data_IF_165787791737
#
_entry.id   IF_165787791737
#
_cell.length_a   1.000
_cell.length_b   1.000
_cell.length_c   1.000
_cell.angle_alpha   90.00
_cell.angle_beta   90.00
_cell.angle_gamma   90.00
#
_symmetry.space_group_name_H-M   'P 1'
#
loop_
_entity.id
_entity.type
_entity.pdbx_description
1 polymer ?
#
# COMPACT_ATOMS: atom_id res chain seq x y z
N UNK A 1 5.76 21.25 -1.65
CA UNK A 1 7.04 21.05 -0.67
C UNK A 1 8.41 20.23 -1.34
N UNK A 2 8.43 19.73 -2.45
CA UNK A 2 9.58 19.22 -3.63
C UNK A 2 9.99 18.07 -3.25
N UNK A 3 8.78 17.12 -2.97
CA UNK A 3 8.41 15.60 -2.82
C UNK A 3 8.29 15.26 -4.23
N UNK A 4 8.89 14.41 -4.76
CA UNK A 4 8.48 13.57 -5.89
C UNK A 4 7.64 12.06 -5.29
N UNK A 5 6.54 11.71 -5.45
CA UNK A 5 5.58 11.20 -4.86
C UNK A 5 5.15 9.41 -5.80
N UNK A 6 4.85 8.57 -5.32
CA UNK A 6 4.69 7.35 -5.78
C UNK A 6 4.18 6.43 -4.93
N UNK A 7 2.86 5.81 -5.16
CA UNK A 7 2.12 4.52 -5.29
C UNK A 7 2.38 3.45 -5.64
N UNK A 8 2.81 2.45 -5.32
CA UNK A 8 3.02 1.13 -5.16
C UNK A 8 2.40 0.06 -5.30
N UNK A 9 1.86 -1.26 -5.91
CA UNK A 9 0.85 -1.95 -5.65
C UNK A 9 -0.75 -1.72 -5.51
N UNK A 10 -1.25 -2.42 -4.77
CA UNK A 10 -2.60 -2.28 -4.78
C UNK A 10 -3.23 -1.26 -4.48
N UNK A 11 -4.46 -0.46 -5.35
CA UNK A 11 -5.08 0.94 -5.02
C UNK A 11 -6.39 0.69 -5.18
N UNK A 12 -7.23 0.18 -4.09
CA UNK A 12 -8.65 -0.12 -3.90
C UNK A 12 -9.84 1.17 -3.90
N UNK A 13 -9.21 2.20 -4.26
CA UNK A 13 -9.88 3.41 -4.51
C UNK A 13 -11.20 4.06 -5.97
N UNK A 14 -11.26 2.46 -6.58
CA UNK A 14 -11.97 2.96 -7.75
C UNK A 14 -11.12 2.57 -9.12
N UNK A 15 -11.81 2.23 -10.29
CA UNK A 15 -10.98 1.92 -11.42
C UNK A 15 -11.03 2.31 -12.43
N UNK A 16 -11.09 3.63 -12.53
CA UNK A 16 -11.40 4.72 -13.71
C UNK A 16 -10.21 5.25 -13.83
N UNK A 17 -10.05 5.55 -14.82
CA UNK A 17 -8.90 6.99 -15.16
C UNK A 17 -8.53 7.92 -13.88
N UNK A 18 -9.59 8.35 -14.13
CA UNK A 18 -9.99 9.99 -13.31
C UNK A 18 -10.01 9.66 -11.65
N UNK A 19 -10.21 8.44 -11.36
CA UNK A 19 -9.62 7.83 -9.80
C UNK A 19 -8.26 6.88 -9.66
N UNK A 20 -7.49 7.17 -10.85
CA UNK A 20 -5.77 7.07 -10.72
C UNK A 20 -5.20 7.46 -9.90
N UNK A 21 -4.30 7.53 -8.92
CA UNK A 21 -3.47 7.96 -7.89
C UNK A 21 -2.54 8.84 -8.50
N UNK A 22 -2.52 8.93 -9.45
CA UNK A 22 -1.31 9.89 -10.35
C UNK A 22 -2.41 11.27 -10.58
N UNK A 23 -3.82 10.92 -10.73
CA UNK A 23 -5.09 12.39 -10.74
C UNK A 23 -4.86 12.94 -9.38
N UNK A 24 -4.34 12.13 -8.02
CA UNK A 24 -4.42 12.45 -6.74
C UNK A 24 -3.11 12.88 -6.06
N UNK A 25 -2.42 13.18 -6.89
CA UNK A 25 -1.20 13.87 -6.58
C UNK A 25 -0.26 13.50 -6.01
N UNK A 26 0.14 11.97 -6.73
CA UNK A 26 0.91 11.29 -6.94
C UNK A 26 1.58 11.46 -8.41
N UNK A 27 3.23 11.34 -8.50
CA UNK A 27 3.92 11.63 -9.76
C UNK A 27 4.15 10.06 -10.91
N UNK A 28 3.66 9.10 -9.74
CA UNK A 28 4.14 7.72 -10.38
C UNK A 28 3.05 6.75 -9.77
N UNK A 29 2.57 5.92 -10.31
CA UNK A 29 1.35 4.67 -9.82
C UNK A 29 1.66 3.63 -10.77
N UNK A 30 1.94 2.16 -10.09
CA UNK A 30 2.23 1.03 -10.44
C UNK A 30 1.71 0.20 -9.48
N UNK A 31 0.11 -0.76 -10.03
CA UNK A 31 -0.09 -1.45 -8.95
C UNK A 31 -2.19 -1.79 -9.90
N UNK A 32 -2.52 -2.85 -9.10
CA UNK A 32 -3.99 -3.48 -9.46
C UNK A 32 -4.92 -2.24 -8.51
N UNK A 33 -5.99 -2.41 -9.20
CA UNK A 33 -7.25 -1.60 -9.23
C UNK A 33 -8.05 -2.38 -7.77
N UNK A 34 -7.94 -3.62 -7.73
CA UNK A 34 -8.95 -4.54 -7.02
C UNK A 34 -8.33 -5.48 -5.97
N UNK A 35 -8.89 -5.94 -5.20
CA UNK A 35 -8.37 -7.47 -4.33
C UNK A 35 -8.30 -8.85 -5.27
N UNK A 36 -7.31 -9.47 -5.19
CA UNK A 36 -6.86 -10.67 -5.58
C UNK A 36 -8.12 -11.47 -6.25
N UNK A 37 -9.01 -11.72 -5.22
CA UNK A 37 -10.09 -12.67 -5.90
C UNK A 37 -11.03 -12.09 -7.12
N UNK A 38 -11.36 -10.67 -6.85
CA UNK A 38 -11.66 -9.99 -8.33
C UNK A 38 -10.96 -9.97 -9.39
N UNK A 39 -9.29 -9.73 -9.07
CA UNK A 39 -8.60 -10.00 -10.50
C UNK A 39 -8.39 -11.87 -10.71
N UNK A 40 -8.84 -12.44 -10.17
CA UNK A 40 -8.64 -13.95 -10.48
C UNK A 40 -9.86 -14.29 -10.80
N UNK A 41 -10.70 -13.94 -10.99
CA UNK A 41 -12.07 -14.17 -11.29
C UNK A 41 -12.36 -14.59 -12.96
N UNK A 42 -11.04 -13.93 -13.96
CA UNK A 42 -11.03 -14.35 -15.04
C UNK A 42 -11.31 -15.44 -15.66
N UNK A 43 -10.06 -16.20 -14.97
CA UNK A 43 -9.86 -17.34 -14.63
C UNK A 43 -10.54 -18.36 -14.43
N UNK A 44 -11.88 -18.46 -13.89
CA UNK A 44 -12.49 -19.27 -13.17
C UNK A 44 -14.06 -19.70 -14.82
N UNK A 45 -13.61 -21.50 -14.26
CA UNK A 45 -14.81 -22.13 -15.03
C UNK A 45 -16.18 -21.53 -15.26
N UNK A 46 -16.84 -20.73 -14.17
CA UNK A 46 -18.00 -20.66 -14.38
C UNK A 46 -18.22 -18.57 -14.80
N UNK A 47 -16.87 -18.18 -15.50
CA UNK A 47 -16.96 -16.77 -15.45
C UNK A 47 -17.12 -16.68 -16.88
N UNK A 48 -18.62 -15.44 -17.05
CA UNK A 48 -19.42 -15.47 -18.35
C UNK A 48 -18.39 -15.14 -19.79
N UNK A 49 -17.60 -15.52 -20.02
CA UNK A 49 -16.40 -15.37 -21.24
C UNK A 49 -17.06 -15.22 -22.76
N UNK A 50 -18.10 -15.82 -22.80
CA UNK A 50 -19.30 -16.08 -24.01
C UNK A 50 -20.70 -14.36 -23.84
N UNK A 51 -19.76 -13.54 -22.72
CA UNK A 51 -21.06 -13.10 -22.81
C UNK A 51 -20.46 -11.23 -22.55
N UNK A 52 -19.98 -10.94 -24.18
CA UNK A 52 -19.20 -9.56 -24.15
C UNK A 52 -19.67 -8.35 -23.41
N UNK A 53 -20.62 -8.18 -23.48
CA UNK A 53 -21.06 -7.23 -22.37
C UNK A 53 -21.34 -7.35 -20.76
N UNK A 54 -21.26 -8.13 -20.37
CA UNK A 54 -20.85 -9.06 -18.78
C UNK A 54 -19.35 -8.80 -18.49
N UNK A 55 -18.32 -9.33 -19.21
CA UNK A 55 -16.68 -9.81 -19.81
C UNK A 55 -16.89 -7.57 -19.81
N UNK A 56 -17.34 -6.78 -20.70
CA UNK A 56 -16.87 -5.27 -20.75
C UNK A 56 -17.15 -4.68 -19.47
N UNK A 57 -18.26 -4.94 -18.72
CA UNK A 57 -18.59 -4.09 -17.86
C UNK A 57 -18.08 -4.40 -16.26
N UNK A 58 -17.66 -5.92 -16.11
CA UNK A 58 -17.27 -6.55 -15.11
C UNK A 58 -15.87 -7.18 -14.73
N UNK A 59 -14.74 -7.40 -15.62
CA UNK A 59 -13.57 -7.51 -15.86
C UNK A 59 -12.99 -6.47 -15.12
N UNK A 60 -12.02 -7.18 -14.24
CA UNK A 60 -10.82 -6.36 -13.52
C UNK A 60 -9.99 -5.63 -14.59
N UNK A 61 -9.41 -4.37 -14.97
CA UNK A 61 -8.46 -4.26 -15.36
C UNK A 61 -6.87 -4.71 -15.05
N UNK A 62 -6.41 -4.55 -15.86
CA UNK A 62 -4.73 -5.12 -15.71
C UNK A 62 -4.12 -4.58 -14.99
N UNK A 63 -2.81 -4.61 -14.34
CA UNK A 63 -1.99 -3.93 -13.80
C UNK A 63 -1.60 -2.41 -14.47
N UNK A 64 -1.41 -1.47 -13.71
CA UNK A 64 -1.67 -0.09 -14.68
C UNK A 64 -0.64 0.42 -14.12
N UNK A 65 0.11 1.22 -15.09
CA UNK A 65 0.98 1.80 -14.74
C UNK A 65 0.93 3.29 -15.14
N UNK A 66 0.91 4.20 -14.67
CA UNK A 66 0.30 5.50 -14.61
C UNK A 66 1.00 6.95 -14.09
N UNK A 67 1.22 8.06 -14.87
CA UNK A 67 2.38 8.82 -14.38
C UNK A 67 1.43 10.31 -14.45
N UNK A 68 2.11 11.34 -13.66
CA UNK A 68 1.17 12.68 -13.92
C UNK A 68 1.01 13.49 -14.99
N UNK A 69 1.88 13.32 -15.66
CA UNK A 69 1.78 13.58 -16.97
C UNK A 69 0.46 12.82 -18.15
N UNK A 70 -0.08 12.15 -17.87
CA UNK A 70 -1.40 11.47 -18.06
C UNK A 70 -1.10 10.27 -19.03
N UNK A 71 0.11 9.98 -18.92
CA UNK A 71 0.38 8.81 -19.57
C UNK A 71 -0.06 7.55 -18.54
N UNK A 72 -0.76 6.25 -19.06
CA UNK A 72 -1.45 5.24 -18.38
C UNK A 72 -1.25 3.89 -19.32
N UNK A 73 -0.22 2.84 -18.77
CA UNK A 73 -0.23 1.80 -19.38
C UNK A 73 -0.72 0.31 -18.69
N UNK A 74 -1.88 -0.14 -19.46
CA UNK A 74 -2.14 -1.32 -18.90
C UNK A 74 -1.16 -2.28 -19.48
N UNK A 75 -0.25 -2.98 -18.32
CA UNK A 75 0.31 -4.21 -18.76
C UNK A 75 0.22 -5.48 -18.81
N UNK A 76 -1.23 -5.94 -18.81
CA UNK A 76 -1.92 -6.61 -18.59
C UNK A 76 -2.35 -7.53 -17.43
N UNK A 77 -3.50 -8.51 -17.84
CA UNK A 77 -4.05 -8.99 -16.12
C UNK A 77 -2.84 -9.83 -15.21
N UNK A 78 -3.89 -8.93 -14.10
CA UNK A 78 -3.34 -9.87 -13.35
C UNK A 78 -4.08 -11.24 -12.84
N UNK A 79 -3.21 -12.45 -13.21
CA UNK A 79 -3.36 -13.69 -13.56
C UNK A 79 -3.01 -14.01 -11.98
N UNK A 80 -3.81 -15.37 -12.16
CA UNK A 80 -3.12 -16.26 -10.59
C UNK A 80 -1.50 -16.92 -10.53
N UNK A 81 -0.94 -16.84 -11.91
CA UNK A 81 0.38 -16.80 -12.50
C UNK A 81 1.16 -16.03 -12.40
N UNK A 82 0.71 -14.37 -12.40
CA UNK A 82 1.39 -13.14 -12.52
C UNK A 82 0.99 -12.86 -10.70
N UNK A 83 0.15 -13.53 -9.61
CA UNK A 83 -0.04 -12.95 -8.40
C UNK A 83 0.95 -13.36 -7.58
N UNK A 84 2.04 -14.64 -7.95
CA UNK A 84 3.04 -14.90 -7.40
C UNK A 84 4.43 -14.66 -6.97
N UNK A 85 4.58 -13.20 -8.63
CA UNK A 85 5.47 -12.54 -8.46
C UNK A 85 5.12 -10.91 -8.30
N UNK A 86 3.99 -10.57 -8.71
CA UNK A 86 3.32 -9.18 -8.64
C UNK A 86 4.35 -7.91 -7.80
N UNK A 87 4.03 -8.70 -6.18
CA UNK A 87 4.55 -7.71 -5.10
C UNK A 87 6.28 -7.61 -5.39
N UNK A 88 6.55 -8.29 -6.16
CA UNK A 88 8.00 -7.94 -6.21
C UNK A 88 8.25 -7.16 -7.59
N UNK A 89 7.61 -7.49 -8.71
CA UNK A 89 7.08 -6.69 -9.65
C UNK A 89 7.47 -5.12 -9.04
N UNK A 90 6.43 -4.62 -8.24
CA UNK A 90 6.20 -3.47 -7.63
C UNK A 90 6.91 -2.93 -6.62
N UNK A 91 7.64 -4.18 -5.60
CA UNK A 91 8.89 -3.71 -4.82
C UNK A 91 10.18 -3.22 -6.18
N UNK A 92 10.32 -4.21 -7.16
CA UNK A 92 11.21 -3.16 -7.77
C UNK A 92 11.01 -1.97 -8.80
N UNK A 93 9.70 -1.94 -8.85
CA UNK A 93 9.07 -0.55 -9.13
C UNK A 93 9.42 1.15 -8.03
N UNK A 94 9.07 0.69 -6.76
CA UNK A 94 9.18 1.65 -5.67
C UNK A 94 11.17 1.34 -5.45
N UNK A 95 11.66 0.46 -5.79
CA UNK A 95 13.74 0.71 -5.55
C UNK A 95 13.78 1.92 -5.92
N UNK A 96 13.21 1.34 -7.56
CA UNK A 96 13.74 2.56 -9.10
C UNK A 96 13.82 3.80 -8.54
N UNK A 97 12.22 4.00 -8.03
CA UNK A 97 11.67 5.47 -7.76
C UNK A 97 12.37 5.75 -7.05
N UNK A 98 12.99 5.31 -6.10
CA UNK A 98 13.96 5.86 -4.62
C UNK A 98 15.17 6.42 -5.39
N UNK A 99 15.77 5.22 -5.80
CA UNK A 99 16.76 5.58 -6.53
C UNK A 99 17.03 6.64 -7.37
N UNK A 100 15.71 6.90 -8.71
CA UNK A 100 15.86 8.03 -8.85
C UNK A 100 15.59 9.32 -8.33
N UNK A 101 14.97 9.21 -7.35
CA UNK A 101 14.85 10.42 -6.23
C UNK A 101 16.00 10.88 -5.90
N UNK A 102 16.73 10.10 -5.16
CA UNK A 102 17.67 10.38 -4.80
C UNK A 102 18.85 10.97 -5.35
N UNK A 103 19.20 10.30 -6.90
CA UNK A 103 20.00 10.94 -8.13
C UNK A 103 19.77 12.09 -8.40
N UNK A 104 18.41 12.48 -8.15
CA UNK A 104 17.96 13.97 -8.67
C UNK A 104 18.09 14.61 -7.17
N UNK A 105 18.38 14.46 -6.22
CA UNK A 105 18.33 14.58 -4.77
C UNK A 105 17.32 15.79 -4.60
N UNK A 106 16.17 15.05 -4.78
CA UNK A 106 14.64 15.45 -4.11
C UNK A 106 14.26 14.48 -3.37
N UNK A 107 13.75 15.04 -2.14
CA UNK A 107 12.80 14.06 -1.15
C UNK A 107 11.84 12.97 -1.95
N UNK A 108 11.12 11.64 -1.46
CA UNK A 108 10.79 11.28 -2.10
C UNK A 108 9.89 10.79 -0.77
N UNK A 109 8.02 10.48 -1.09
CA UNK A 109 7.31 9.63 -0.76
C UNK A 109 6.81 8.72 -1.15
N UNK A 110 7.04 7.17 -1.25
CA UNK A 110 6.93 6.41 -0.97
C UNK A 110 5.42 5.35 -1.04
N UNK A 111 4.48 5.12 -1.14
CA UNK A 111 3.24 4.26 -0.30
C UNK A 111 3.41 2.94 -1.23
N UNK A 112 3.89 1.94 -0.77
CA UNK A 112 4.14 0.25 -1.46
C UNK A 112 3.15 -0.51 -0.25
N UNK A 113 2.10 -0.46 -1.20
CA UNK A 113 1.20 -1.56 -1.04
C UNK A 113 1.25 -3.22 -1.66
N UNK A 114 1.18 -4.01 -0.87
CA UNK A 114 1.33 -5.02 -1.07
C UNK A 114 0.24 -6.04 -1.63
N UNK A 115 -0.55 -6.88 -2.59
CA UNK A 115 -1.50 -7.14 -2.75
C UNK A 115 -1.87 -8.69 -1.67
N UNK A 116 -0.43 -9.15 -1.14
CA UNK A 116 -0.37 -9.90 0.07
C UNK A 116 -0.74 -9.63 1.68
N UNK A 117 -1.08 -9.66 2.45
CA UNK A 117 -1.79 -11.22 2.80
C UNK A 117 -3.11 -11.44 2.36
N UNK A 118 -3.81 -10.65 1.23
CA UNK A 118 -5.29 -11.12 1.10
C UNK A 118 -5.66 -12.37 1.15
N UNK A 119 -6.95 -12.57 1.30
CA UNK A 119 -6.92 -14.27 0.70
C UNK A 119 -7.02 -14.23 -0.73
N UNK A 120 -6.96 -15.20 -1.42
CA UNK A 120 -6.50 -15.57 -3.14
C UNK A 120 -4.76 -15.40 -3.25
N UNK A 121 -4.23 -15.34 -1.91
CA UNK A 121 -2.74 -14.76 -2.43
C UNK A 121 -2.30 -16.14 -2.88
N UNK A 122 -1.25 -15.82 -3.92
CA UNK A 122 -0.40 -17.06 -4.34
C UNK A 122 0.86 -16.74 -4.14
N UNK A 123 1.36 -18.10 -3.47
CA UNK A 123 2.62 -17.90 -3.37
C UNK A 123 3.91 -18.63 -4.62
N UNK A 124 5.02 -17.51 -4.57
CA UNK A 124 6.22 -17.98 -5.91
C UNK A 124 6.74 -19.37 -4.98
N UNK A 125 6.85 -20.29 -6.36
CA UNK A 125 7.22 -21.36 -6.10
C UNK A 125 9.06 -21.28 -5.69
N UNK A 126 9.70 -20.90 -5.33
CA UNK A 126 10.55 -20.69 -4.50
C UNK A 126 10.51 -20.24 -2.85
N UNK A 127 9.61 -19.43 -2.64
CA UNK A 127 8.80 -18.99 -1.60
C UNK A 127 8.30 -20.41 -0.70
N UNK A 128 7.83 -21.69 -1.58
CA UNK A 128 7.04 -22.70 -1.04
C UNK A 128 8.10 -23.26 0.31
N UNK A 129 7.44 -23.52 1.65
CA UNK A 129 8.18 -24.54 2.68
C UNK A 129 9.02 -23.46 3.27
N UNK A 130 9.51 -22.00 3.24
CA UNK A 130 10.09 -21.37 3.65
C UNK A 130 10.07 -21.64 5.47
N UNK A 131 8.41 -21.36 5.68
CA UNK A 131 8.07 -21.46 6.93
C UNK A 131 7.93 -22.52 7.77
N UNK A 132 7.56 -23.83 6.87
CA UNK A 132 7.29 -25.23 7.22
C UNK A 132 6.14 -25.39 8.03
N UNK A 133 5.66 -23.83 7.98
CA UNK A 133 3.98 -24.25 8.46
C UNK A 133 2.76 -24.03 7.46
N UNK A 134 3.34 -23.93 5.82
CA UNK A 134 2.19 -23.89 5.01
C UNK A 134 2.20 -22.51 4.30
N UNK A 135 1.41 -22.67 3.51
CA UNK A 135 0.82 -21.54 2.41
C UNK A 135 1.07 -20.09 2.84
N UNK A 136 0.24 -19.97 3.66
CA UNK A 136 -0.15 -18.62 4.35
C UNK A 136 1.33 -17.80 4.69
N UNK A 137 1.79 -19.00 5.49
CA UNK A 137 2.78 -18.37 6.47
C UNK A 137 4.01 -18.57 5.57
N UNK A 138 4.43 -19.34 4.21
CA UNK A 138 5.44 -19.00 3.34
C UNK A 138 5.19 -17.48 2.55
N UNK A 139 3.92 -17.11 2.22
CA UNK A 139 3.78 -16.08 1.56
C UNK A 139 3.90 -15.00 2.10
N UNK A 140 4.11 -15.41 4.20
CA UNK A 140 4.33 -14.05 5.08
C UNK A 140 6.01 -14.02 5.17
N UNK A 141 6.99 -14.65 5.62
CA UNK A 141 7.96 -14.85 5.43
C UNK A 141 8.58 -14.22 3.34
N UNK A 142 8.12 -14.89 2.54
CA UNK A 142 8.29 -13.61 1.01
C UNK A 142 8.23 -12.47 1.38
N UNK A 143 6.88 -12.08 2.08
CA UNK A 143 6.96 -10.63 2.13
C UNK A 143 7.52 -9.83 3.46
N UNK A 144 7.82 -10.83 4.46
CA UNK A 144 9.35 -9.78 5.04
C UNK A 144 10.49 -9.59 4.26
N UNK A 145 10.62 -10.73 3.80
CA UNK A 145 11.87 -10.76 3.23
C UNK A 145 11.76 -9.72 2.03
N UNK A 146 10.87 -9.17 1.53
CA UNK A 146 10.64 -7.92 0.66
C UNK A 146 10.50 -6.60 1.24
N UNK A 147 10.23 -6.52 2.41
CA UNK A 147 10.19 -5.54 3.48
C UNK A 147 11.95 -5.37 3.83
N UNK A 148 12.58 -6.52 4.30
CA UNK A 148 14.13 -5.91 4.34
C UNK A 148 14.85 -5.73 2.93
N UNK A 149 14.37 -6.17 2.08
CA UNK A 149 15.27 -5.53 0.93
C UNK A 149 14.99 -4.06 0.38
N UNK A 150 13.71 -3.50 1.01
CA UNK A 150 13.37 -1.92 0.91
C UNK A 150 14.20 -1.58 2.17
N UNK A 151 14.54 -1.95 3.26
CA UNK A 151 14.93 -1.59 4.40
C UNK A 151 16.89 -1.18 4.07
N UNK A 152 17.23 -2.20 2.97
CA UNK A 152 18.96 -2.63 3.15
C UNK A 152 18.75 -1.43 1.70
N UNK A 153 17.74 -1.01 0.61
CA UNK A 153 18.15 -0.14 -0.20
C UNK A 153 17.91 1.03 0.46
N UNK A 154 17.41 1.51 1.43
CA UNK A 154 17.44 2.76 1.72
C UNK A 154 18.78 3.02 2.41
N UNK A 155 19.58 1.80 3.43
CA UNK A 155 20.62 1.83 3.74
C UNK A 155 21.81 2.15 2.72
N UNK A 156 21.92 1.54 0.94
CA UNK A 156 22.53 1.45 0.19
C UNK A 156 22.92 2.91 -0.18
N UNK A 157 21.14 3.47 -0.53
CA UNK A 157 21.34 4.98 -0.99
C UNK A 157 21.55 5.84 0.00
N UNK A 158 21.95 5.53 1.27
CA UNK A 158 22.70 6.50 2.55
C UNK A 158 21.65 6.95 2.85
N UNK A 159 20.46 7.05 2.99
CA UNK A 159 19.38 7.89 3.02
C UNK A 159 18.63 7.49 4.60
N UNK A 160 19.06 5.97 4.91
CA UNK A 160 18.20 5.54 6.14
C UNK A 160 17.70 6.52 7.27
N UNK A 161 18.82 7.47 7.51
CA UNK A 161 19.08 8.36 8.46
C UNK A 161 18.03 9.70 8.90
N UNK A 162 17.94 9.26 7.03
CA UNK A 162 16.72 10.73 7.05
C UNK A 162 15.36 10.09 6.34
N UNK A 163 15.35 9.46 6.89
CA UNK A 163 14.07 8.57 6.37
C UNK A 163 12.55 7.91 7.31
N UNK A 164 11.53 8.17 7.26
CA UNK A 164 10.67 7.73 8.21
C UNK A 164 9.68 6.40 7.39
N UNK A 165 10.58 5.18 7.83
CA UNK A 165 9.60 4.11 7.28
C UNK A 165 8.67 3.72 8.55
N UNK A 166 7.51 3.50 7.91
CA UNK A 166 5.88 2.70 8.75
C UNK A 166 5.72 1.58 8.34
N UNK A 167 5.58 0.72 9.28
CA UNK A 167 4.97 -0.62 8.72
C UNK A 167 3.19 -0.38 9.39
N UNK A 168 2.44 -1.27 8.60
CA UNK A 168 0.89 -1.52 9.00
C UNK A 168 0.58 -1.90 7.89
N UNK A 169 -0.75 -2.60 8.49
CA UNK A 169 -1.93 -3.26 7.55
C UNK A 169 -3.37 -2.57 7.22
N UNK A 170 -4.10 -2.91 6.37
CA UNK A 170 -5.56 -1.78 6.66
C UNK A 170 -6.30 -2.38 7.68
N UNK A 171 -6.34 -4.03 7.87
CA UNK A 171 -7.09 -4.54 8.58
C UNK A 171 -6.59 -5.94 9.72
N UNK A 172 -7.30 -6.04 10.42
CA UNK A 172 -7.33 -8.01 10.72
C UNK A 172 -7.36 -8.48 10.06
N UNK A 173 -7.04 -10.13 10.24
CA UNK A 173 -6.71 -10.96 9.65
C UNK A 173 -8.49 -11.14 9.15
N UNK A 174 -8.28 -12.41 8.21
CA UNK A 174 -9.79 -13.08 7.29
C UNK A 174 -9.30 -14.49 7.31
N UNK A 175 -9.90 -15.07 8.63
CA UNK A 175 -9.61 -16.73 8.66
C UNK A 175 -10.62 -17.38 8.53
N UNK A 176 -11.68 -16.42 8.42
CA UNK A 176 -12.69 -17.38 7.80
C UNK A 176 -12.84 -17.69 6.62
N UNK A 177 -12.61 -17.26 5.61
CA UNK A 177 -11.90 -17.34 3.94
C UNK A 177 -10.65 -18.42 3.86
N UNK A 178 -9.83 -17.87 4.89
CA UNK A 178 -8.29 -18.45 4.88
C UNK A 178 -7.87 -18.77 6.19
N UNK A 179 -8.02 -20.57 6.57
CA UNK A 179 -7.95 -20.82 8.04
C UNK A 179 -6.92 -21.17 8.08
N UNK A 180 -5.95 -20.80 7.97
CA UNK A 180 -4.02 -21.09 8.02
C UNK A 180 -3.94 -19.55 7.97
N UNK A 181 -4.70 -18.70 8.23
CA UNK A 181 -4.03 -17.67 8.14
C UNK A 181 -4.10 -17.62 9.77
N UNK A 182 -3.38 -16.33 9.91
CA UNK A 182 -2.75 -15.85 11.62
C UNK A 182 -3.57 -15.63 12.07
N UNK A 183 -3.90 -15.49 13.35
CA UNK A 183 -5.10 -14.43 14.30
C UNK A 183 -4.23 -13.75 15.14
N UNK A 184 -5.13 -13.03 15.64
CA UNK A 184 -4.32 -11.69 16.78
C UNK A 184 -5.43 -12.45 18.40
N UNK A 185 -4.77 -12.57 19.02
CA UNK A 185 -5.38 -12.25 20.67
C UNK A 185 -6.80 -12.02 20.78
N UNK A 186 -7.05 -10.57 19.70
CA UNK A 186 -8.20 -9.73 19.72
C UNK A 186 -9.28 -10.66 19.39
N UNK A 187 -10.66 -10.01 19.84
CA UNK A 187 -11.65 -10.92 19.19
C UNK A 187 -12.47 -10.38 18.09
N UNK A 188 -12.11 -11.78 17.40
CA UNK A 188 -12.98 -11.57 15.80
C UNK A 188 -12.17 -11.20 14.62
N UNK A 189 -12.46 -11.41 13.58
CA UNK A 189 -11.71 -10.53 12.51
C UNK A 189 -11.94 -9.32 11.51
N UNK A 190 -11.53 -9.71 10.12
CA UNK A 190 -11.56 -8.35 9.52
C UNK A 190 -13.10 -8.49 8.86
N UNK A 191 -13.92 -7.29 8.98
CA UNK A 191 -15.20 -7.46 8.43
C UNK A 191 -16.09 -6.92 9.25
N UNK A 192 -15.33 -6.99 10.69
CA UNK A 192 -16.20 -6.87 12.36
C UNK A 192 -15.83 -5.73 13.15
N UNK A 193 -16.53 -5.40 13.90
CA UNK A 193 -16.44 -3.87 15.23
C UNK A 193 -15.59 -5.10 16.22
N UNK A 194 -14.90 -5.98 15.77
CA UNK A 194 -14.43 -5.84 16.97
C UNK A 194 -12.85 -5.76 17.06
N UNK A 195 -12.17 -5.83 17.69
CA UNK A 195 -10.60 -5.25 17.84
C UNK A 195 -10.07 -6.31 17.01
N UNK A 196 -10.07 -7.74 16.58
CA UNK A 196 -9.50 -8.54 15.66
C UNK A 196 -10.06 -8.23 14.30
N UNK A 197 -10.75 -7.01 14.10
CA UNK A 197 -11.10 -6.62 12.65
C UNK A 197 -10.43 -5.47 12.59
N UNK A 198 -10.15 -4.45 13.32
CA UNK A 198 -9.13 -3.17 12.97
C UNK A 198 -8.16 -3.14 13.87
N UNK A 199 -7.82 -3.75 14.98
CA UNK A 199 -6.09 -3.79 15.41
C UNK A 199 -5.56 -4.47 14.94
N UNK A 200 -4.40 -3.49 14.16
CA UNK A 200 -3.43 -3.88 13.28
C UNK A 200 -2.17 -3.63 13.92
N UNK A 201 -1.00 -4.01 13.84
CA UNK A 201 0.36 -3.83 13.91
C UNK A 201 0.74 -2.44 13.27
N UNK A 202 1.27 -1.41 13.90
CA UNK A 202 2.34 -0.47 13.26
C UNK A 202 3.48 -0.42 13.58
N UNK A 203 4.49 -0.02 12.99
CA UNK A 203 5.96 0.17 14.00
C UNK A 203 6.46 1.31 12.57
N UNK A 204 7.08 1.87 13.44
CA UNK A 204 7.62 3.26 13.18
C UNK A 204 9.11 3.26 12.98
N UNK A 205 9.75 3.34 12.25
CA UNK A 205 11.44 4.02 12.45
C UNK A 205 12.13 5.19 11.81
N UNK A 206 11.72 6.25 12.98
CA UNK A 206 12.56 7.45 12.59
C UNK A 206 13.94 7.99 13.00
N UNK A 207 15.29 7.58 13.09
CA UNK A 207 16.65 8.02 13.52
C UNK A 207 16.28 9.16 13.42
N UNK A 208 16.94 9.69 14.95
CA UNK A 208 17.15 11.11 15.87
C UNK A 208 15.82 11.56 16.22
N UNK A 209 14.44 10.62 16.16
CA UNK A 209 13.23 11.45 16.88
C UNK A 209 12.85 9.93 17.35
N UNK A 210 12.62 8.84 17.31
CA UNK A 210 11.87 7.85 17.66
C UNK A 210 13.45 7.22 18.30
N UNK A 211 13.43 6.51 19.65
CA UNK A 211 14.12 6.40 20.28
C UNK A 211 13.70 4.33 20.01
N UNK A 212 14.81 3.56 19.82
CA UNK A 212 14.49 1.91 19.37
C UNK A 212 14.36 1.42 20.73
N UNK A 213 13.49 0.59 20.31
CA UNK A 213 13.23 -0.57 21.15
C UNK A 213 11.63 -0.09 21.88
N UNK A 214 11.37 1.17 22.01
CA UNK A 214 9.98 2.07 22.56
C UNK A 214 8.59 1.07 21.63
N UNK A 215 8.07 0.90 22.96
CA UNK A 215 6.34 0.49 22.69
C UNK A 215 5.88 1.81 23.17
N UNK A 216 4.28 2.20 22.35
CA UNK A 216 3.41 2.63 22.71
C UNK A 216 2.31 2.21 23.12
N UNK A 217 1.18 2.83 23.84
CA UNK A 217 0.01 1.82 23.98
C UNK A 217 -1.00 3.02 23.42
N UNK A 218 -0.46 4.65 22.70
CA UNK A 218 -1.37 5.32 22.32
C UNK A 218 -2.39 5.18 21.43
N UNK A 219 -3.36 5.42 21.37
CA UNK A 219 -4.83 4.91 20.21
C UNK A 219 -3.97 5.72 19.03
N UNK A 220 -3.92 5.02 18.06
CA UNK A 220 -3.68 6.33 17.08
C UNK A 220 -4.52 5.28 15.75
N UNK A 221 -4.68 5.73 14.69
CA UNK A 221 -5.28 5.23 13.71
C UNK A 221 -5.57 5.72 12.16
N UNK A 222 -5.73 5.41 11.27
CA UNK A 222 -4.89 5.35 10.05
C UNK A 222 -4.86 7.13 9.51
N UNK A 223 -6.27 7.53 10.07
CA UNK A 223 -6.69 9.11 9.44
C UNK A 223 -5.29 10.20 9.94
N UNK A 224 -4.69 9.67 11.10
CA UNK A 224 -3.64 10.38 12.17
C UNK A 224 -2.66 10.82 11.12
N UNK A 225 -2.19 9.79 10.14
CA UNK A 225 -1.18 9.95 9.59
C UNK A 225 -0.84 10.98 8.60
N UNK A 226 -1.69 11.83 7.78
CA UNK A 226 -1.91 12.61 7.21
C UNK A 226 -1.83 13.68 8.12
N UNK A 227 -1.94 14.33 8.99
CA UNK A 227 -1.65 15.41 10.11
C UNK A 227 -0.35 15.11 10.37
N UNK A 228 0.09 13.97 10.53
CA UNK A 228 1.09 13.73 11.27
C UNK A 228 2.29 14.12 10.12
N UNK A 229 2.36 13.17 8.99
CA UNK A 229 3.35 13.75 7.90
C UNK A 229 3.08 14.63 7.49
N UNK A 230 2.20 15.63 7.42
CA UNK A 230 2.38 16.83 7.22
C UNK A 230 3.20 17.82 8.07
N UNK A 231 2.87 17.31 9.41
CA UNK A 231 3.62 18.37 10.37
C UNK A 231 5.18 17.62 10.43
N UNK A 232 5.60 16.49 10.08
CA UNK A 232 7.31 16.10 9.89
C UNK A 232 7.68 16.87 8.61
N UNK A 233 7.08 17.29 7.95
CA UNK A 233 7.46 17.77 6.20
C UNK A 233 7.08 19.63 6.90
N UNK A 234 7.09 20.14 7.65
CA UNK A 234 6.84 21.40 8.12
C UNK A 234 5.60 22.18 7.88
N UNK A 235 4.04 21.18 7.94
CA UNK A 235 3.18 22.33 7.40
C UNK A 235 2.32 21.58 8.57
N UNK A 236 2.62 21.76 10.35
CA UNK A 236 1.68 21.39 11.01
C UNK A 236 0.05 21.39 11.30
N UNK A 237 -0.10 22.93 10.19
CA UNK A 237 -1.76 23.51 10.39
C UNK A 237 -2.44 22.99 9.44
N UNK A 238 -2.26 21.89 8.98
CA UNK A 238 -2.59 20.96 7.54
C UNK A 238 -4.29 20.79 7.99
N UNK A 239 -4.79 20.92 9.04
CA UNK A 239 -6.18 20.53 9.40
C UNK A 239 -6.97 22.03 9.80
N UNK A 240 -6.50 22.90 10.57
CA UNK A 240 -6.78 23.88 10.00
C UNK A 240 -7.19 24.56 8.65
N UNK A 241 -5.45 24.54 8.07
CA UNK A 241 -6.15 25.20 6.52
C UNK A 241 -7.17 24.82 5.87
N UNK A 242 -7.05 22.79 5.78
CA UNK A 242 -8.11 22.42 5.05
C UNK A 242 -9.42 22.87 5.29
N UNK A 243 -9.83 22.88 6.68
CA UNK A 243 -10.76 23.03 7.20
C UNK A 243 -11.45 24.65 6.82
N UNK A 244 -10.48 25.94 6.27
CA UNK A 244 -10.97 27.10 6.40
C UNK A 244 -10.70 27.34 5.10
N UNK A 245 -9.86 26.04 4.41
CA UNK A 245 -10.22 26.36 2.70
C UNK A 245 -9.07 26.38 2.05
N UNK A 246 -7.89 25.92 0.82
CA UNK A 246 -6.67 26.13 0.59
C UNK A 246 -6.87 25.49 -0.89
N UNK A 247 -5.75 26.50 -1.54
CA UNK A 247 -5.51 25.99 -2.86
C UNK A 247 -4.28 25.55 -3.37
N UNK A 248 -4.10 24.73 -3.81
CA UNK A 248 -3.27 23.79 -3.96
C UNK A 248 -3.15 23.71 -5.57
N UNK A 249 -2.01 24.00 -6.49
CA UNK A 249 -2.02 23.79 -8.08
C UNK A 249 -3.22 24.22 -8.74
N UNK A 250 -3.82 25.45 -7.98
CA UNK A 250 -5.22 25.87 -8.60
C UNK A 250 -6.18 25.42 -8.35
N UNK A 251 -6.43 24.19 -7.70
CA UNK A 251 -7.58 23.22 -7.34
C UNK A 251 -8.22 23.69 -5.89
N UNK A 252 -9.27 24.38 -5.59
CA UNK A 252 -9.83 24.50 -4.15
C UNK A 252 -9.96 22.92 -3.01
N UNK A 253 -9.42 23.02 -2.47
CA UNK A 253 -9.39 22.46 -0.95
C UNK A 253 -10.46 22.76 -0.08
N UNK A 254 -11.55 22.53 0.70
CA UNK A 254 -12.21 22.57 1.55
C UNK A 254 -12.73 21.37 2.17
N UNK A 255 -11.48 20.99 3.49
CA UNK A 255 -11.82 19.61 3.42
C UNK A 255 -12.14 19.47 5.32
N UNK A 256 -12.65 18.57 6.38
CA UNK A 256 -12.21 18.06 7.51
C UNK A 256 -11.87 16.91 7.33
N UNK A 257 -10.37 16.80 8.38
CA UNK A 257 -9.36 15.68 8.71
C UNK A 257 -9.59 15.29 10.21
N UNK A 258 -10.40 14.29 10.57
CA UNK A 258 -10.90 13.75 11.51
C UNK A 258 -9.17 13.28 12.57
N UNK A 259 -8.53 13.27 11.96
CA UNK A 259 -6.90 12.79 12.51
C UNK A 259 -6.35 13.60 13.28
N UNK A 260 -5.62 13.39 13.93
CA UNK A 260 -4.62 14.16 15.12
C UNK A 260 -3.01 14.25 14.40
N UNK A 261 -2.77 15.10 15.14
CA UNK A 261 -0.94 15.23 14.60
C UNK A 261 -0.47 14.54 15.77
N UNK A 262 0.32 13.45 15.82
CA UNK A 262 1.08 12.30 16.56
C UNK A 262 2.57 13.27 17.26
N UNK A 263 3.28 13.90 16.24
CA UNK A 263 4.15 14.22 16.13
C UNK A 263 4.74 14.94 17.58
N UNK A 264 5.89 14.56 18.47
CA UNK A 264 6.02 15.02 20.22
C UNK A 264 6.17 16.47 19.76
#
# INVERSE_FOLDING_TARGET
MGYVTALFGKNHLGDKDEFLPTNHGFDEFFGNLYHLNAEEEPEDPDYPHDNELLVKLFSPRGVIHSFADGDIVDTGALTRERMKTVDREFKLAALDFMTRAVDQGKPFFVWYNTTRMHFFTHTADDERGLSGQGFYNDAMVGHDMMVGELLDHLDKLGVADNTIVIYSTDNGPHYNTWPDAAITPFRSEKNTNWEGGFRVPAMVRWPGRIKEGQVSNEIMSHEDWVPTLRAAAGRPNVVAELKAGVTVDGKPYKNHLDGYNFLP
#
